data_IF_277628909064
#
_entry.id   IF_277628909064
#
_cell.length_a   1.000
_cell.length_b   1.000
_cell.length_c   1.000
_cell.angle_alpha   90.00
_cell.angle_beta   90.00
_cell.angle_gamma   90.00
#
_symmetry.space_group_name_H-M   'P 1'
#
loop_
_entity.id
_entity.type
_entity.pdbx_description
1 polymer ?
#
# COMPACT_ATOMS: atom_id res chain seq x y z
N UNK A 1 -59.26 35.16 39.87
CA UNK A 1 -59.68 33.69 39.21
C UNK A 1 -58.21 32.94 38.44
N UNK A 2 -57.58 31.74 39.20
CA UNK A 2 -56.44 31.02 38.93
C UNK A 2 -56.90 29.95 38.18
N UNK A 3 -57.09 29.91 36.84
CA UNK A 3 -57.46 28.67 36.23
C UNK A 3 -56.57 27.46 36.54
N UNK A 4 -57.02 26.58 36.90
CA UNK A 4 -55.51 25.22 37.55
C UNK A 4 -56.18 24.71 35.64
N UNK A 5 -54.88 24.47 35.54
CA UNK A 5 -55.04 23.63 34.13
C UNK A 5 -55.11 21.76 34.96
N UNK A 6 -55.57 21.49 33.50
CA UNK A 6 -56.12 19.61 34.18
C UNK A 6 -54.60 18.82 34.27
N UNK A 7 -54.14 17.55 35.09
CA UNK A 7 -53.30 17.33 34.68
C UNK A 7 -52.97 16.51 33.18
N UNK A 8 -53.86 16.64 32.50
CA UNK A 8 -53.94 16.11 31.03
C UNK A 8 -53.49 17.28 30.00
N UNK A 9 -53.65 18.29 30.36
CA UNK A 9 -53.02 20.21 29.75
C UNK A 9 -51.47 19.74 30.73
N UNK A 10 -51.10 19.83 30.89
CA UNK A 10 -49.84 19.50 32.09
C UNK A 10 -48.95 18.40 31.22
N UNK A 11 -49.56 17.25 31.34
CA UNK A 11 -48.78 16.04 30.63
C UNK A 11 -48.62 16.71 28.64
N UNK A 12 -49.80 17.67 28.53
CA UNK A 12 -49.50 17.45 26.77
C UNK A 12 -48.20 18.72 26.52
N UNK A 13 -48.24 19.81 27.60
CA UNK A 13 -47.47 20.79 27.70
C UNK A 13 -45.95 20.13 27.66
N UNK A 14 -46.00 19.25 28.50
CA UNK A 14 -44.40 18.55 28.96
C UNK A 14 -44.34 17.78 27.83
N UNK A 15 -45.18 17.09 27.06
CA UNK A 15 -44.70 16.12 25.83
C UNK A 15 -44.24 17.18 24.96
N UNK A 16 -44.98 18.44 24.26
CA UNK A 16 -44.62 19.37 23.66
C UNK A 16 -43.17 19.94 23.91
N UNK A 17 -42.78 20.16 25.05
CA UNK A 17 -41.47 20.52 25.54
C UNK A 17 -40.06 19.68 24.89
N UNK A 18 -40.47 18.21 25.86
CA UNK A 18 -39.77 17.10 25.03
C UNK A 18 -39.37 17.03 23.48
N UNK A 19 -40.72 16.86 22.64
CA UNK A 19 -40.33 17.05 21.58
C UNK A 19 -40.00 18.20 21.09
N UNK A 20 -40.05 19.55 21.01
CA UNK A 20 -38.88 20.58 20.83
C UNK A 20 -37.34 20.43 21.11
N UNK A 21 -37.68 19.82 22.13
CA UNK A 21 -36.10 19.82 22.98
C UNK A 21 -34.92 18.60 21.87
N UNK A 22 -35.91 17.40 21.29
CA UNK A 22 -35.21 16.47 20.98
C UNK A 22 -35.01 17.03 19.13
N UNK A 23 -36.40 17.74 19.00
CA UNK A 23 -35.57 18.18 17.31
C UNK A 23 -34.90 18.95 17.26
N UNK A 24 -34.80 20.09 18.41
CA UNK A 24 -33.11 20.45 18.84
C UNK A 24 -32.16 20.03 18.44
N UNK A 25 -32.28 18.76 19.06
CA UNK A 25 -30.67 18.25 19.27
C UNK A 25 -30.12 17.39 18.05
N UNK A 26 -31.78 17.04 17.35
CA UNK A 26 -31.33 16.14 16.08
C UNK A 26 -31.22 17.01 15.55
N UNK A 27 -31.69 18.44 15.21
CA UNK A 27 -31.29 19.15 14.28
C UNK A 27 -29.74 19.94 14.51
N UNK A 28 -29.37 19.68 15.76
CA UNK A 28 -27.68 20.32 16.04
C UNK A 28 -26.83 19.25 15.86
N UNK A 29 -27.24 17.75 15.72
CA UNK A 29 -26.64 16.69 15.58
C UNK A 29 -26.28 16.64 13.85
N UNK A 30 -27.71 16.84 13.21
CA UNK A 30 -27.32 16.80 12.12
C UNK A 30 -26.47 18.28 11.27
N UNK A 31 -26.76 19.08 11.57
CA UNK A 31 -26.21 20.22 11.34
C UNK A 31 -24.22 20.27 11.48
N UNK A 32 -23.88 19.33 12.74
CA UNK A 32 -22.60 18.91 13.45
C UNK A 32 -22.20 18.04 12.34
N UNK A 33 -22.94 17.52 11.81
CA UNK A 33 -22.67 16.07 10.72
C UNK A 33 -22.64 16.85 9.12
N UNK A 34 -23.48 17.74 8.64
CA UNK A 34 -23.09 18.34 7.94
C UNK A 34 -21.92 19.38 7.23
N UNK A 35 -21.25 19.59 8.55
CA UNK A 35 -20.57 20.87 8.62
C UNK A 35 -19.09 20.32 8.10
N UNK A 36 -18.93 18.58 8.71
CA UNK A 36 -17.78 18.15 9.22
C UNK A 36 -17.08 17.30 7.47
N UNK A 37 -17.94 17.59 6.33
CA UNK A 37 -17.25 17.23 4.93
C UNK A 37 -17.03 18.03 4.10
N UNK A 38 -16.66 19.52 4.13
CA UNK A 38 -15.66 19.67 3.48
C UNK A 38 -14.23 19.89 3.72
N UNK A 39 -14.15 18.77 3.55
CA UNK A 39 -12.61 18.57 3.66
C UNK A 39 -12.00 19.31 2.23
N UNK A 40 -10.87 20.00 3.33
CA UNK A 40 -9.92 20.88 2.54
C UNK A 40 -8.93 19.52 2.40
N UNK A 41 -9.24 19.29 1.14
CA UNK A 41 -8.55 18.39 0.54
C UNK A 41 -6.83 18.91 0.22
N UNK A 42 -5.97 18.76 1.07
CA UNK A 42 -4.74 19.05 1.26
C UNK A 42 -3.62 18.96 -0.03
N UNK A 43 -4.38 17.92 -1.53
CA UNK A 43 -3.92 17.48 -2.14
C UNK A 43 -5.12 17.75 -3.32
N UNK A 44 -4.73 18.54 -4.45
CA UNK A 44 -5.44 18.82 -5.56
C UNK A 44 -4.88 17.52 -6.67
N UNK A 45 -5.56 17.45 -7.60
CA UNK A 45 -5.20 17.05 -9.30
C UNK A 45 -4.72 18.00 -10.31
N UNK A 46 -3.61 17.81 -10.84
CA UNK A 46 -3.64 18.82 -11.88
C UNK A 46 -3.79 18.10 -13.27
N UNK A 47 -4.59 18.57 -13.95
CA UNK A 47 -5.16 18.44 -15.28
C UNK A 47 -3.63 18.13 -16.53
N UNK A 48 -3.14 19.21 -15.87
CA UNK A 48 -1.48 19.58 -16.66
C UNK A 48 -0.69 18.17 -16.52
N UNK A 49 -0.36 17.40 -16.99
CA UNK A 49 0.56 16.71 -16.98
C UNK A 49 1.66 16.81 -18.19
N UNK A 50 3.31 16.52 -17.37
CA UNK A 50 3.99 16.32 -18.62
C UNK A 50 4.02 14.65 -19.20
N UNK A 51 3.43 14.20 -20.18
CA UNK A 51 3.10 12.90 -20.44
C UNK A 51 4.59 12.71 -20.98
N UNK A 52 5.17 11.40 -20.49
CA UNK A 52 6.46 10.82 -20.81
C UNK A 52 6.33 9.41 -20.88
N UNK A 53 6.47 9.21 -22.34
CA UNK A 53 6.27 7.72 -22.85
C UNK A 53 7.34 7.13 -22.12
N UNK A 54 6.59 5.96 -21.66
CA UNK A 54 7.91 4.23 -20.98
C UNK A 54 8.13 3.75 -22.61
N UNK A 55 9.45 3.02 -21.84
CA UNK A 55 10.26 2.51 -22.63
C UNK A 55 10.48 1.05 -22.01
N UNK A 56 10.63 -0.32 -22.65
CA UNK A 56 10.76 -1.57 -21.61
C UNK A 56 12.39 -1.49 -20.89
N UNK A 57 12.45 -1.68 -19.90
CA UNK A 57 13.63 -1.83 -18.80
C UNK A 57 14.18 -3.46 -19.10
N UNK A 58 13.11 -3.68 -18.78
CA UNK A 58 13.48 -5.68 -18.51
C UNK A 58 12.33 -6.40 -18.88
N UNK A 59 12.25 -7.52 -19.78
CA UNK A 59 11.69 -8.45 -19.79
C UNK A 59 11.88 -9.86 -18.73
N UNK A 60 11.35 -9.95 -17.79
CA UNK A 60 11.83 -10.63 -17.08
C UNK A 60 11.37 -13.00 -17.03
N UNK A 61 10.77 -12.70 -18.40
CA UNK A 61 10.41 -13.92 -18.83
C UNK A 61 9.23 -14.88 -18.04
N UNK A 62 9.16 -16.17 -18.74
CA UNK A 62 7.89 -16.83 -17.96
C UNK A 62 8.18 -17.56 -17.22
N UNK A 63 9.36 -17.31 -16.91
CA UNK A 63 9.80 -18.08 -14.85
C UNK A 63 9.64 -17.30 -14.03
N UNK A 64 9.09 -15.60 -14.06
CA UNK A 64 9.07 -14.76 -13.66
C UNK A 64 7.59 -14.35 -13.71
N UNK A 65 6.30 -15.27 -13.32
CA UNK A 65 5.60 -14.34 -13.20
C UNK A 65 4.78 -13.57 -11.92
N UNK A 66 3.80 -12.41 -12.19
CA UNK A 66 3.62 -11.99 -10.88
C UNK A 66 4.79 -11.02 -9.94
N UNK A 67 5.28 -10.20 -10.53
CA UNK A 67 6.73 -9.39 -10.19
C UNK A 67 5.84 -8.88 -9.36
N UNK A 68 6.14 -8.08 -7.94
CA UNK A 68 5.90 -7.16 -7.22
C UNK A 68 6.81 -6.16 -6.64
N UNK A 69 7.15 -6.48 -5.32
CA UNK A 69 8.04 -5.09 -4.50
C UNK A 69 9.52 -5.05 -5.36
N UNK A 70 9.86 -3.59 -5.24
CA UNK A 70 11.31 -3.44 -5.82
C UNK A 70 12.05 -2.73 -4.12
N UNK A 71 13.06 -2.83 -4.41
CA UNK A 71 14.02 -2.62 -2.98
C UNK A 71 15.61 -2.45 -3.95
N UNK A 72 16.26 -1.38 -3.01
CA UNK A 72 17.44 -1.04 -3.51
C UNK A 72 18.34 -1.08 -2.33
N UNK A 73 19.19 -1.65 -2.35
CA UNK A 73 20.14 -1.86 -1.57
C UNK A 73 21.19 -0.57 -1.00
N UNK A 74 22.26 -0.43 -0.38
CA UNK A 74 22.79 0.90 0.53
C UNK A 74 23.56 0.89 -0.88
N UNK A 75 24.21 0.09 -1.91
CA UNK A 75 25.20 0.36 -2.85
C UNK A 75 24.64 1.06 -4.23
N UNK A 76 22.74 0.36 -4.18
CA UNK A 76 22.05 1.34 -5.44
C UNK A 76 21.97 0.18 -6.21
N UNK A 77 21.83 -1.05 -5.60
CA UNK A 77 21.69 -2.69 -6.63
C UNK A 77 20.17 -2.57 -6.24
N UNK A 78 19.21 -3.06 -7.87
CA UNK A 78 17.96 -3.61 -7.51
C UNK A 78 17.81 -4.34 -7.15
N UNK A 79 16.83 -5.01 -6.56
CA UNK A 79 16.20 -5.82 -6.42
C UNK A 79 14.58 -6.04 -6.21
N UNK A 80 13.98 -7.38 -6.87
CA UNK A 80 12.59 -7.25 -7.49
C UNK A 80 12.26 -8.95 -6.63
N UNK A 81 10.90 -8.65 -6.33
CA UNK A 81 10.24 -10.02 -6.05
C UNK A 81 9.42 -10.48 -6.67
N UNK A 82 9.44 -11.82 -6.64
CA UNK A 82 8.56 -12.64 -7.75
C UNK A 82 8.03 -13.79 -7.21
N UNK A 83 6.56 -13.14 -7.06
CA UNK A 83 5.79 -14.19 -6.35
C UNK A 83 4.80 -15.47 -7.09
N UNK A 84 5.13 -15.80 -8.80
CA UNK A 84 4.77 -16.53 -9.28
C UNK A 84 2.91 -17.20 -8.24
N UNK A 85 1.91 -16.48 -8.23
CA UNK A 85 1.32 -16.31 -7.47
C UNK A 85 0.48 -17.94 -8.15
N UNK A 86 0.31 -17.60 -9.37
CA UNK A 86 -0.19 -18.58 -10.45
C UNK A 86 0.30 -20.01 -10.86
N UNK A 87 1.71 -19.70 -11.09
CA UNK A 87 2.56 -20.84 -10.92
C UNK A 87 3.18 -21.24 -10.64
N UNK A 88 2.93 -21.07 -8.99
CA UNK A 88 4.31 -21.80 -8.25
C UNK A 88 4.24 -23.18 -8.24
N UNK A 89 4.03 -23.56 -8.40
CA UNK A 89 4.35 -25.38 -8.34
C UNK A 89 5.06 -25.34 -9.31
N UNK A 90 5.44 -24.72 -10.17
CA UNK A 90 6.01 -24.96 -11.75
C UNK A 90 7.02 -24.26 -11.50
N UNK A 91 7.19 -22.82 -11.14
CA UNK A 91 8.68 -21.91 -10.96
C UNK A 91 8.91 -21.65 -9.57
N UNK A 92 7.93 -22.12 -8.68
CA UNK A 92 8.84 -21.14 -7.45
C UNK A 92 8.76 -19.89 -7.38
N UNK A 93 8.94 -19.29 -5.96
CA UNK A 93 9.19 -17.73 -5.93
C UNK A 93 10.49 -17.89 -5.68
N UNK A 94 10.86 -16.23 -5.75
CA UNK A 94 12.10 -15.80 -5.78
C UNK A 94 12.61 -14.52 -5.55
N UNK A 95 13.63 -14.46 -5.38
CA UNK A 95 14.13 -12.84 -5.68
C UNK A 95 15.03 -12.25 -6.59
N UNK A 96 15.02 -11.59 -7.64
CA UNK A 96 15.97 -11.47 -8.49
C UNK A 96 17.19 -9.82 -8.36
N UNK A 97 18.19 -9.67 -9.04
CA UNK A 97 19.01 -8.40 -9.07
C UNK A 97 19.43 -8.69 -10.24
N UNK A 98 19.73 -6.94 -10.61
CA UNK A 98 20.07 -7.25 -12.07
C UNK A 98 21.55 -6.97 -11.99
N UNK A 99 22.45 -7.46 -13.09
CA UNK A 99 23.35 -7.55 -13.21
C UNK A 99 24.39 -6.14 -14.00
N UNK A 100 25.26 -5.85 -14.35
CA UNK A 100 25.47 -4.46 -14.95
C UNK A 100 25.11 -4.55 -16.18
N UNK A 101 24.50 -5.09 -17.01
CA UNK A 101 23.80 -4.96 -18.27
C UNK A 101 22.24 -4.24 -17.83
N UNK A 102 21.56 -4.37 -16.35
CA UNK A 102 20.29 -4.25 -16.47
C UNK A 102 19.55 -5.87 -16.69
N UNK A 103 20.10 -6.89 -16.46
CA UNK A 103 19.36 -8.20 -17.19
C UNK A 103 18.90 -8.86 -15.30
N UNK A 104 17.73 -9.54 -15.69
CA UNK A 104 17.52 -10.17 -14.42
C UNK A 104 18.26 -11.33 -13.93
N UNK A 105 18.93 -11.54 -12.88
CA UNK A 105 19.39 -12.95 -12.61
C UNK A 105 18.71 -13.33 -10.81
N UNK A 106 18.99 -14.40 -11.03
CA UNK A 106 18.24 -15.25 -9.21
C UNK A 106 19.08 -14.77 -8.48
N UNK A 107 19.14 -14.00 -7.39
CA UNK A 107 19.93 -13.51 -6.02
C UNK A 107 19.41 -14.66 -4.84
N UNK A 108 18.08 -14.80 -4.98
CA UNK A 108 17.56 -15.74 -4.15
C UNK A 108 16.50 -16.78 -4.22
N UNK A 109 16.43 -18.07 -3.86
CA UNK A 109 15.40 -18.91 -4.39
C UNK A 109 15.07 -19.40 -3.20
N UNK A 110 15.83 -19.62 -2.00
CA UNK A 110 15.10 -20.47 -0.69
C UNK A 110 14.26 -19.68 0.46
N UNK A 111 13.63 -18.98 -0.31
CA UNK A 111 12.48 -18.44 0.71
C UNK A 111 11.61 -19.45 1.73
N UNK A 112 11.65 -19.71 2.89
CA UNK A 112 11.02 -20.38 3.92
C UNK A 112 9.38 -20.49 3.70
N UNK A 113 9.43 -21.64 3.17
CA UNK A 113 8.02 -22.33 2.45
C UNK A 113 6.90 -22.14 3.99
N UNK A 114 6.06 -21.77 3.96
CA UNK A 114 5.19 -21.92 5.27
C UNK A 114 4.70 -23.71 5.47
N UNK A 115 4.56 -23.63 6.69
CA UNK A 115 4.50 -24.79 6.96
C UNK A 115 2.85 -25.58 6.99
N UNK A 116 2.44 -24.96 6.77
CA UNK A 116 0.88 -25.09 6.33
C UNK A 116 0.49 -25.71 4.99
N UNK A 117 0.95 -24.73 3.88
CA UNK A 117 0.25 -24.03 2.58
C UNK A 117 1.51 -24.41 1.61
N UNK A 118 2.56 -24.70 2.20
CA UNK A 118 4.18 -25.06 1.74
C UNK A 118 4.26 -24.39 0.25
N UNK A 119 3.64 -23.05 0.70
CA UNK A 119 3.87 -21.85 -0.23
C UNK A 119 4.96 -20.48 -0.13
N UNK A 120 5.13 -19.50 -0.41
CA UNK A 120 5.65 -18.61 -0.30
C UNK A 120 5.32 -17.51 -1.36
N UNK A 121 5.04 -16.88 -1.25
CA UNK A 121 4.80 -14.98 -2.23
C UNK A 121 5.18 -14.52 -1.53
N UNK A 122 6.66 -13.71 -2.10
CA UNK A 122 6.65 -12.54 -1.75
C UNK A 122 6.21 -11.41 -1.97
N UNK A 123 6.32 -10.57 -1.75
CA UNK A 123 5.41 -9.32 -2.20
C UNK A 123 6.16 -7.56 -1.80
N UNK A 124 5.99 -6.47 -1.05
CA UNK A 124 7.05 -5.72 -0.96
C UNK A 124 7.81 -5.60 0.01
N UNK A 125 9.34 -5.13 -0.61
CA UNK A 125 9.82 -5.46 0.29
C UNK A 125 10.75 -3.97 0.41
N UNK A 126 12.04 -4.10 1.41
CA UNK A 126 12.73 -3.38 1.59
C UNK A 126 14.11 -3.39 2.77
N UNK A 127 15.13 -3.14 2.06
CA UNK A 127 16.41 -3.22 3.03
C UNK A 127 16.26 -2.41 4.41
N UNK A 128 16.92 -3.32 5.42
CA UNK A 128 16.90 -2.84 6.78
C UNK A 128 18.18 -1.50 7.11
N UNK A 129 17.99 -0.99 8.18
CA UNK A 129 18.96 -0.19 8.70
C UNK A 129 20.18 -1.13 8.82
N UNK A 130 20.20 -2.66 9.18
CA UNK A 130 20.95 -3.22 9.44
C UNK A 130 21.49 -4.27 8.11
N UNK A 131 20.99 -4.20 6.59
CA UNK A 131 21.51 -4.32 5.74
C UNK A 131 20.96 -5.31 5.45
N UNK A 132 20.21 -5.80 6.22
CA UNK A 132 19.35 -7.48 5.68
C UNK A 132 18.03 -6.89 5.12
N UNK A 133 17.65 -7.56 3.95
CA UNK A 133 16.11 -7.47 3.17
C UNK A 133 14.91 -8.24 4.25
N UNK A 134 14.22 -7.73 4.30
CA UNK A 134 12.54 -7.70 4.71
C UNK A 134 11.05 -7.45 3.81
N UNK A 135 10.68 -8.83 3.85
CA UNK A 135 9.53 -8.92 2.75
C UNK A 135 8.51 -9.71 3.16
N UNK A 136 7.18 -9.28 2.92
CA UNK A 136 6.01 -9.68 3.36
C UNK A 136 5.78 -11.27 2.12
N UNK A 137 5.63 -12.03 2.79
CA UNK A 137 4.73 -13.38 2.36
C UNK A 137 3.45 -13.70 2.67
N UNK A 138 2.90 -13.33 1.41
CA UNK A 138 1.22 -12.36 1.28
C UNK A 138 0.70 -14.47 1.38
N UNK A 139 0.31 -14.70 2.42
CA UNK A 139 -0.54 -16.50 2.32
C UNK A 139 -2.05 -16.35 1.69
N UNK A 140 -2.33 -14.87 1.54
CA UNK A 140 -3.95 -15.07 0.96
C UNK A 140 -4.10 -15.54 0.01
N UNK A 141 -2.63 -15.49 -1.35
CA UNK A 141 -2.75 -16.15 -2.05
C UNK A 141 -2.68 -17.50 -2.49
N UNK A 142 -2.83 -18.01 -1.18
CA UNK A 142 -2.62 -19.56 -0.68
C UNK A 142 -3.81 -20.35 -0.40
N UNK A 143 -4.65 -18.92 -0.54
CA UNK A 143 -6.22 -19.29 0.39
C UNK A 143 -6.48 -19.19 1.79
N UNK A 144 -5.59 -18.65 2.41
CA UNK A 144 -5.25 -18.81 3.94
C UNK A 144 -5.30 -17.25 4.52
N UNK A 145 -6.24 -17.06 5.45
CA UNK A 145 -6.37 -15.71 6.17
C UNK A 145 -5.48 -16.18 7.42
N UNK A 146 -4.82 -14.83 7.94
CA UNK A 146 -4.11 -14.51 9.02
C UNK A 146 -2.66 -15.60 9.26
N UNK A 147 -2.23 -15.86 7.51
CA UNK A 147 -0.89 -16.75 7.92
C UNK A 147 0.15 -15.66 7.28
N UNK A 148 0.15 -14.80 6.48
CA UNK A 148 1.00 -13.87 5.66
C UNK A 148 2.12 -13.00 7.21
N UNK A 149 3.04 -13.69 6.32
CA UNK A 149 4.69 -13.40 7.47
C UNK A 149 5.25 -12.44 6.93
N UNK A 150 5.90 -11.91 8.13
CA UNK A 150 7.58 -11.10 7.71
C UNK A 150 8.51 -12.25 7.81
N UNK A 151 9.31 -12.06 6.52
CA UNK A 151 10.38 -12.55 6.01
C UNK A 151 11.98 -11.60 6.37
N UNK A 152 12.85 -12.20 6.98
CA UNK A 152 14.17 -11.49 6.84
C UNK A 152 15.27 -12.47 6.20
N UNK A 153 15.54 -11.59 5.08
CA UNK A 153 17.39 -12.74 3.92
C UNK A 153 17.97 -12.08 4.86
N UNK A 154 19.14 -12.50 5.67
CA UNK A 154 20.41 -12.24 6.24
C UNK A 154 21.13 -12.18 4.97
N UNK A 155 21.60 -10.82 5.18
CA UNK A 155 23.08 -10.39 3.38
C UNK A 155 24.35 -10.25 4.75
N UNK A 156 24.81 -10.47 3.74
CA UNK A 156 26.55 -10.40 4.02
C UNK A 156 27.47 -9.87 3.12
N UNK A 157 28.15 -9.04 2.90
CA UNK A 157 28.79 -8.78 1.95
C UNK A 157 28.29 -8.94 0.79
N UNK A 158 26.97 -8.06 1.01
CA UNK A 158 25.65 -8.18 -0.63
C UNK A 158 25.31 -9.62 -1.11
N UNK A 159 25.32 -10.41 -0.37
CA UNK A 159 25.29 -11.94 -0.80
C UNK A 159 24.24 -12.57 0.83
N UNK A 160 23.13 -13.18 0.10
CA UNK A 160 21.88 -13.50 0.78
C UNK A 160 22.76 -14.94 1.30
N UNK A 161 22.59 -15.00 2.91
CA UNK A 161 23.05 -16.35 3.41
C UNK A 161 21.40 -17.45 3.67
N UNK A 162 20.67 -16.96 4.69
CA UNK A 162 19.57 -17.82 5.04
C UNK A 162 18.29 -16.67 4.91
N UNK A 163 17.19 -17.11 5.13
CA UNK A 163 16.06 -16.84 5.62
C UNK A 163 15.39 -17.25 6.34
N UNK A 164 14.47 -16.17 7.00
CA UNK A 164 14.05 -16.14 8.88
C UNK A 164 12.55 -15.81 8.89
N UNK A 165 11.30 -16.27 9.12
CA UNK A 165 10.29 -15.99 10.13
C UNK A 165 10.02 -15.25 11.16
N UNK A 166 10.38 -13.43 10.79
CA UNK A 166 10.02 -12.65 12.21
C UNK A 166 8.55 -12.26 12.76
N UNK A 167 7.75 -12.25 11.51
CA UNK A 167 6.58 -12.04 12.65
C UNK A 167 4.91 -12.91 12.19
N UNK A 168 4.32 -13.53 12.37
CA UNK A 168 3.34 -14.20 11.83
C UNK A 168 1.97 -13.38 11.80
N UNK A 169 0.97 -14.17 10.82
CA UNK A 169 -0.37 -13.57 11.56
C UNK A 169 -1.30 -12.48 11.13
N UNK A 170 -0.03 -12.14 10.18
CA UNK A 170 -0.89 -10.89 9.68
C UNK A 170 -2.15 -11.54 8.02
N UNK A 171 -3.27 -10.84 7.92
CA UNK A 171 -4.16 -11.57 7.30
C UNK A 171 -3.78 -11.19 5.31
N UNK A 172 -4.22 -10.05 5.44
CA UNK A 172 -2.92 -9.69 4.04
C UNK A 172 -2.26 -8.70 3.95
N UNK A 173 -1.00 -9.18 4.26
CA UNK A 173 0.69 -8.42 4.07
C UNK A 173 1.05 -8.13 2.72
N UNK A 174 1.02 -6.65 2.32
CA UNK A 174 1.82 -5.97 1.03
C UNK A 174 2.89 -5.33 1.42
N UNK A 175 2.40 -4.04 1.75
CA UNK A 175 4.05 -2.96 1.75
C UNK A 175 4.68 -2.98 2.83
N UNK A 176 6.28 -3.04 2.73
CA UNK A 176 7.41 -3.00 4.12
C UNK A 176 7.97 -1.56 3.57
N UNK A 177 8.09 -0.72 4.79
CA UNK A 177 9.10 0.74 4.84
C UNK A 177 9.53 0.44 6.28
N UNK A 178 10.94 1.08 5.86
CA UNK A 178 11.67 1.22 6.90
C UNK A 178 11.39 3.20 7.38
N UNK A 179 11.24 3.46 8.39
CA UNK A 179 11.64 4.64 8.66
C UNK A 179 12.65 4.67 10.27
N UNK A 180 14.06 5.49 9.89
CA UNK A 180 14.80 5.26 11.47
C UNK A 180 15.08 3.47 11.51
N UNK A 181 14.60 3.39 12.88
CA UNK A 181 14.58 1.84 13.74
C UNK A 181 13.36 1.04 14.01
N UNK A 182 12.50 1.71 12.57
CA UNK A 182 11.23 0.87 12.84
C UNK A 182 10.72 0.82 11.43
N UNK A 183 10.53 -0.70 11.05
CA UNK A 183 9.62 -1.16 10.13
C UNK A 183 7.87 -0.98 10.41
N UNK A 184 7.38 -0.41 9.12
CA UNK A 184 6.12 -0.75 9.02
C UNK A 184 5.83 -1.08 8.10
N UNK A 185 4.10 -2.09 8.33
CA UNK A 185 4.38 -3.18 7.52
C UNK A 185 2.62 -2.25 7.55
N UNK A 186 2.09 -2.89 5.92
CA UNK A 186 0.98 -2.91 5.39
C UNK A 186 0.10 -4.21 5.76
N UNK A 187 -1.02 -4.27 6.22
CA UNK A 187 -1.88 -5.22 6.59
C UNK A 187 -3.34 -5.01 5.65
N UNK A 188 -3.45 -5.46 4.18
CA UNK A 188 -4.17 -4.13 3.85
C UNK A 188 -5.94 -5.37 3.62
N UNK A 189 -5.78 -6.09 3.92
CA UNK A 189 -7.35 -6.82 4.78
C UNK A 189 -7.30 -7.22 5.78
N UNK A 190 -8.53 -6.61 6.62
CA UNK A 190 -8.99 -7.41 7.98
C UNK A 190 -10.18 -8.70 7.64
N UNK A 191 -10.38 -9.23 8.41
CA UNK A 191 -11.14 -10.84 8.97
C UNK A 191 -12.62 -9.95 8.26
N UNK A 192 -12.66 -8.94 8.74
CA UNK A 192 -14.36 -8.18 8.18
C UNK A 192 -14.14 -7.16 7.33
N UNK A 193 -13.56 -7.85 6.58
CA UNK A 193 -13.36 -7.62 4.63
C UNK A 193 -13.92 -6.33 4.60
N UNK A 194 -13.43 -5.17 5.33
CA UNK A 194 -14.07 -3.60 5.37
C UNK A 194 -12.86 -2.62 6.22
N UNK A 195 -11.92 -3.10 6.93
CA UNK A 195 -11.12 -2.49 7.28
C UNK A 195 -9.59 -3.07 7.08
N UNK A 196 -8.36 -2.28 6.80
CA UNK A 196 -7.03 -3.01 7.11
C UNK A 196 -6.35 -1.38 7.82
N UNK A 197 -4.90 -1.85 8.02
CA UNK A 197 -4.47 -1.32 8.77
C UNK A 197 -2.52 -1.05 8.92
N UNK A 198 -1.96 -0.82 9.23
CA UNK A 198 -0.76 -0.70 9.21
C UNK A 198 -0.18 -1.09 10.79
N UNK A 199 0.92 -1.70 10.63
CA UNK A 199 1.57 -2.25 11.97
C UNK A 199 3.17 -1.80 11.97
N UNK A 200 3.50 -1.76 13.27
CA UNK A 200 5.19 -0.69 13.11
C UNK A 200 5.84 -1.75 14.29
N UNK A 201 7.18 -2.17 14.22
CA UNK A 201 7.73 -3.11 14.81
C UNK A 201 9.03 -2.20 14.92
N UNK A 202 9.82 -2.13 15.90
CA UNK A 202 11.29 -1.63 15.88
C UNK A 202 12.01 -2.74 15.96
N UNK A 203 13.50 -2.35 15.44
CA UNK A 203 14.50 -3.47 14.76
C UNK A 203 14.78 -4.24 16.32
N UNK A 204 14.59 -3.51 17.26
CA UNK A 204 15.36 -4.49 18.98
C UNK A 204 13.71 -5.73 18.99
N UNK A 205 12.63 -5.33 18.35
CA UNK A 205 11.31 -6.08 18.50
C UNK A 205 11.73 -7.30 18.08
N UNK A 206 12.14 -7.26 16.42
CA UNK A 206 12.52 -8.28 15.44
C UNK A 206 13.52 -8.60 16.05
N UNK A 207 14.87 -8.68 16.64
CA UNK A 207 15.81 -9.41 16.84
C UNK A 207 15.61 -10.34 18.13
N UNK A 208 14.13 -9.51 19.12
CA UNK A 208 14.32 -9.96 20.01
C UNK A 208 13.68 -12.13 20.49
N UNK A 209 12.33 -11.77 19.47
CA UNK A 209 11.83 -13.42 19.13
C UNK A 209 11.07 -13.14 18.29
N UNK A 210 10.64 -14.32 17.79
CA UNK A 210 9.48 -14.41 16.85
C UNK A 210 8.31 -14.05 17.23
N UNK A 211 7.47 -13.53 16.63
CA UNK A 211 6.33 -12.47 17.18
C UNK A 211 5.08 -13.36 15.95
N UNK A 212 4.08 -13.22 16.78
CA UNK A 212 2.79 -14.26 16.63
C UNK A 212 1.20 -12.78 16.76
N UNK A 213 1.04 -12.56 15.85
CA UNK A 213 -0.23 -11.51 15.67
C UNK A 213 -1.16 -12.32 16.04
N UNK A 214 -2.46 -11.93 17.45
CA UNK A 214 -3.42 -12.71 17.89
C UNK A 214 -4.38 -10.97 18.18
N UNK A 215 -5.17 -11.80 18.46
CA UNK A 215 -6.42 -10.83 18.90
C UNK A 215 -6.17 -10.14 20.52
N UNK A 216 -4.75 -10.75 21.05
CA UNK A 216 -4.50 -10.42 22.39
C UNK A 216 -3.62 -9.06 21.95
N UNK A 217 -2.76 -9.25 21.32
CA UNK A 217 -1.89 -8.92 21.14
C UNK A 217 -1.08 -7.59 19.74
N UNK A 218 -2.08 -8.02 18.29
CA UNK A 218 -2.28 -6.81 17.51
C UNK A 218 -2.19 -5.44 17.68
N UNK A 219 -3.28 -5.27 18.83
CA UNK A 219 -3.49 -4.12 18.98
C UNK A 219 -1.92 -3.17 19.60
N UNK A 220 -1.09 -4.08 20.23
CA UNK A 220 0.29 -3.04 20.18
C UNK A 220 1.15 -2.51 19.43
N UNK A 221 0.90 -2.98 18.18
CA UNK A 221 2.07 -3.08 17.16
C UNK A 221 0.79 -2.46 15.77
N UNK A 222 -0.33 -2.01 16.27
CA UNK A 222 -1.47 -1.52 15.24
C UNK A 222 -1.30 0.01 15.58
N UNK A 223 -0.72 0.61 14.57
CA UNK A 223 -0.70 2.56 14.33
C UNK A 223 -2.16 3.13 13.84
N UNK A 224 -2.31 2.57 12.55
CA UNK A 224 -3.38 2.92 12.25
C UNK A 224 -4.12 2.10 11.43
N UNK A 225 -5.28 2.50 11.35
CA UNK A 225 -6.34 1.94 10.45
C UNK A 225 -7.21 2.46 9.76
N UNK A 226 -7.90 2.05 8.36
CA UNK A 226 -8.60 2.66 7.07
C UNK A 226 -9.60 1.75 6.71
N UNK A 227 -10.93 2.35 6.69
CA UNK A 227 -12.17 1.59 6.09
C UNK A 227 -12.21 2.26 5.06
N UNK A 228 -12.58 1.15 3.68
CA UNK A 228 -12.84 1.02 2.49
C UNK A 228 -13.87 1.63 2.44
N UNK A 229 -14.36 2.28 1.27
CA UNK A 229 -15.90 2.76 0.83
C UNK A 229 -16.46 2.05 0.27
N UNK A 230 -17.69 1.60 0.77
CA UNK A 230 -18.40 0.30 0.31
C UNK A 230 -18.54 0.51 -1.41
N UNK A 231 -18.90 1.56 -1.57
CA UNK A 231 -19.34 1.94 -3.27
C UNK A 231 -18.47 2.37 -4.12
N UNK A 232 -17.26 2.26 -4.38
CA UNK A 232 -15.99 2.86 -5.09
C UNK A 232 -15.54 1.69 -5.91
N UNK A 233 -15.91 0.41 -5.54
CA UNK A 233 -14.42 -0.66 -6.44
C UNK A 233 -15.13 -1.90 -6.45
N UNK A 234 -14.87 -2.39 -7.42
CA UNK A 234 -14.96 -4.37 -6.64
C UNK A 234 -13.81 -4.73 -6.32
N UNK A 235 -12.94 -4.07 -5.84
CA UNK A 235 -11.64 -4.75 -5.20
C UNK A 235 -11.74 -4.54 -3.85
N UNK A 236 -11.97 -5.22 -2.65
CA UNK A 236 -12.24 -5.15 -1.37
C UNK A 236 -10.92 -5.28 -0.61
N UNK A 237 -9.68 -4.81 -1.15
CA UNK A 237 -8.57 -4.34 -0.55
C UNK A 237 -8.27 -2.79 -0.07
N UNK A 238 -7.91 -2.82 1.04
CA UNK A 238 -7.67 -1.83 1.69
C UNK A 238 -6.15 -1.10 1.27
N UNK A 239 -5.44 -0.60 2.47
CA UNK A 239 -4.39 0.24 2.68
C UNK A 239 -3.27 -1.01 1.93
N UNK A 240 -2.01 -0.24 0.90
CA UNK A 240 -1.52 -0.74 0.49
C UNK A 240 -0.06 -0.31 0.40
N UNK A 241 0.26 0.58 -0.49
CA UNK A 241 1.39 1.26 -0.84
C UNK A 241 1.59 2.25 0.41
N UNK A 242 2.84 2.49 0.72
CA UNK A 242 3.19 3.52 1.61
C UNK A 242 4.35 4.19 1.41
N UNK A 243 4.63 5.36 1.62
CA UNK A 243 6.06 5.56 1.33
C UNK A 243 6.10 7.02 2.85
N UNK A 244 7.80 7.24 3.45
CA UNK A 244 7.54 8.58 4.22
C UNK A 244 8.00 9.38 3.02
N UNK A 245 8.27 10.54 3.70
CA UNK A 245 8.70 11.96 3.04
C UNK A 245 10.15 12.36 4.11
N UNK A 246 10.65 12.90 3.34
CA UNK A 246 11.98 13.45 4.32
C UNK A 246 11.44 14.17 5.39
N UNK A 247 10.36 14.73 5.87
CA UNK A 247 9.88 15.41 7.49
C UNK A 247 9.48 13.90 8.26
N UNK A 248 9.77 12.75 7.67
CA UNK A 248 9.00 11.70 8.29
C UNK A 248 7.48 11.47 8.50
N UNK A 249 6.76 12.09 7.72
CA UNK A 249 5.48 12.20 7.61
C UNK A 249 5.44 10.65 6.47
N UNK A 250 4.43 9.53 7.09
CA UNK A 250 3.59 8.64 6.47
C UNK A 250 2.93 9.30 5.63
N UNK A 251 2.90 8.79 3.98
CA UNK A 251 1.57 8.86 3.09
C UNK A 251 1.38 7.20 2.70
N UNK A 252 -0.14 7.39 2.71
CA UNK A 252 -0.44 5.54 2.89
C UNK A 252 -1.89 5.51 1.72
N UNK A 253 -1.52 4.91 0.56
CA UNK A 253 -2.62 4.76 -0.43
C UNK A 253 -3.37 3.45 -0.20
N UNK A 254 -4.71 3.77 -0.11
CA UNK A 254 -6.23 2.85 -0.10
C UNK A 254 -6.29 2.26 -1.68
N UNK A 255 -5.88 1.04 -1.87
CA UNK A 255 -5.95 0.09 -3.09
C UNK A 255 -7.01 -0.05 -3.83
N UNK A 256 -8.24 -0.60 -2.83
CA UNK A 256 -9.89 -0.54 -3.20
C UNK A 256 -10.66 1.27 -3.68
N UNK A 257 -10.23 1.72 -3.21
CA UNK A 257 -10.97 3.00 -3.33
C UNK A 257 -10.32 4.26 -3.44
N UNK A 258 -8.89 4.45 -4.14
CA UNK A 258 -7.86 5.45 -4.25
C UNK A 258 -7.50 6.55 -3.20
N UNK A 259 -8.00 6.26 -2.42
CA UNK A 259 -7.75 7.62 -1.45
C UNK A 259 -6.75 7.59 -0.94
N UNK A 260 -6.03 8.39 -0.43
CA UNK A 260 -4.36 8.73 0.12
C UNK A 260 -4.60 9.21 1.55
N UNK A 261 -4.19 8.87 2.14
CA UNK A 261 -4.20 9.14 4.29
C UNK A 261 -2.62 9.40 4.45
N UNK A 262 -2.68 10.63 5.42
CA UNK A 262 -1.34 11.29 5.66
C UNK A 262 -0.70 11.24 7.02
N UNK A 263 -0.33 10.55 7.77
CA UNK A 263 0.03 9.90 9.33
C UNK A 263 1.22 10.68 9.57
N UNK A 264 1.23 11.81 10.63
CA UNK A 264 2.04 12.30 11.13
C UNK A 264 2.37 11.91 12.58
N UNK A 265 3.83 11.84 12.71
CA UNK A 265 4.05 10.82 14.15
C UNK A 265 4.62 12.45 15.00
N UNK A 266 4.78 12.17 16.23
CA UNK A 266 5.37 12.97 17.38
C UNK A 266 6.51 12.18 17.22
N UNK A 267 7.17 13.00 18.45
CA UNK A 267 8.43 13.14 18.40
C UNK A 267 9.20 11.55 18.82
N UNK A 268 8.37 10.96 20.18
CA UNK A 268 8.35 9.49 20.77
C UNK A 268 7.99 8.35 19.48
N UNK A 269 7.30 9.11 18.24
CA UNK A 269 6.99 8.00 17.21
C UNK A 269 5.62 7.44 17.39
N UNK A 270 4.85 7.79 18.38
CA UNK A 270 3.61 7.33 18.24
C UNK A 270 2.48 8.68 17.31
N UNK A 271 1.74 7.86 16.83
CA UNK A 271 0.88 8.82 15.55
C UNK A 271 -0.07 10.25 16.08
N UNK A 272 0.35 11.07 15.79
CA UNK A 272 -0.36 12.39 15.98
C UNK A 272 -1.82 12.58 14.84
N UNK A 273 -1.66 12.33 13.95
CA UNK A 273 -2.74 12.70 13.32
C UNK A 273 -3.08 11.74 12.40
N UNK A 274 -3.80 10.91 11.46
CA UNK A 274 -3.97 10.44 10.85
C UNK A 274 -5.17 10.90 9.67
N UNK A 275 -5.24 11.49 8.34
CA UNK A 275 -6.09 11.95 8.17
C UNK A 275 -5.87 11.76 6.33
N UNK A 276 -7.18 12.26 5.63
CA UNK A 276 -7.26 11.96 4.60
C UNK A 276 -6.66 13.18 3.57
N UNK A 277 -5.73 12.99 2.91
CA UNK A 277 -5.31 14.26 2.01
C UNK A 277 -5.60 14.56 0.82
N UNK A 278 -5.90 12.86 -0.01
CA UNK A 278 -6.81 12.93 -1.21
C UNK A 278 -7.72 12.14 -1.69
N UNK A 279 -8.70 12.03 -2.50
CA UNK A 279 -9.91 11.49 -2.29
C UNK A 279 -10.66 11.83 -3.71
N UNK A 280 -10.44 10.85 -4.85
CA UNK A 280 -10.95 11.61 -6.40
C UNK A 280 -11.31 10.35 -6.95
N UNK A 281 -11.65 10.10 -7.87
CA UNK A 281 -11.40 9.20 -8.86
C UNK A 281 -11.07 9.11 -10.07
N UNK A 282 -9.57 9.76 -10.13
CA UNK A 282 -8.72 10.03 -11.24
C UNK A 282 -7.44 8.79 -10.33
N UNK A 283 -7.58 8.60 -9.33
CA UNK A 283 -6.91 7.50 -8.43
C UNK A 283 -7.91 6.14 -8.15
N UNK A 284 -7.44 5.18 -8.59
CA UNK A 284 -8.68 3.89 -8.35
C UNK A 284 -7.98 3.00 -7.81
N UNK A 285 -6.97 2.21 -7.64
CA UNK A 285 -5.96 1.49 -6.92
C UNK A 285 -4.70 2.05 -6.67
N UNK A 286 -4.34 2.67 -5.41
CA UNK A 286 -3.26 3.20 -5.00
C UNK A 286 -2.76 1.46 -4.81
N UNK A 287 -1.42 1.37 -6.04
CA UNK A 287 -0.35 -0.18 -5.35
C UNK A 287 0.66 0.72 -4.96
N UNK A 288 1.90 0.46 -5.56
CA UNK A 288 3.13 1.04 -4.81
C UNK A 288 3.47 2.29 -4.45
N UNK A 289 3.82 2.83 -3.39
CA UNK A 289 4.59 4.17 -3.02
C UNK A 289 5.78 4.36 -3.38
N UNK A 290 6.67 5.00 -3.64
CA UNK A 290 8.02 5.62 -3.95
C UNK A 290 8.20 6.97 -3.76
N UNK A 291 9.07 7.20 -2.60
CA UNK A 291 9.70 8.60 -2.22
C UNK A 291 10.57 8.89 -3.26
N UNK A 292 10.81 9.94 -4.00
CA UNK A 292 12.33 10.52 -4.59
C UNK A 292 11.93 11.79 -3.80
N UNK A 293 13.51 11.90 -2.75
CA UNK A 293 14.20 12.92 -2.05
C UNK A 293 14.62 13.74 -3.41
N UNK A 294 15.07 13.38 -4.01
CA UNK A 294 15.41 14.84 -5.10
C UNK A 294 14.19 15.71 -5.17
N UNK A 295 13.22 14.94 -5.95
CA UNK A 295 12.18 15.58 -6.69
C UNK A 295 11.41 16.17 -5.37
N UNK A 296 11.32 15.90 -4.73
CA UNK A 296 10.37 15.86 -3.39
C UNK A 296 8.88 15.43 -3.69
N UNK A 297 8.90 13.95 -3.99
CA UNK A 297 7.58 13.57 -4.39
C UNK A 297 7.46 12.61 -4.90
N UNK A 298 6.16 11.78 -4.36
CA UNK A 298 5.61 10.31 -4.09
C UNK A 298 5.15 9.85 -5.61
N UNK A 299 5.79 8.90 -6.05
CA UNK A 299 5.37 8.05 -7.46
C UNK A 299 4.48 7.26 -7.12
N UNK A 300 3.51 6.99 -7.16
CA UNK A 300 2.24 6.33 -7.46
C UNK A 300 1.68 5.26 -8.52
N UNK A 301 2.02 3.69 -8.16
CA UNK A 301 1.80 2.71 -9.36
C UNK A 301 -0.56 3.05 -9.12
N UNK A 302 -0.97 3.02 -9.62
CA UNK A 302 -2.28 3.08 -10.42
C UNK A 302 -2.97 1.84 -11.05
N UNK A 303 -2.84 0.38 -10.42
CA UNK A 303 -3.39 -0.42 -11.05
C UNK A 303 -3.96 -0.82 -12.20
N UNK A 304 -5.52 -0.90 -11.46
CA UNK A 304 -6.82 -0.83 -12.59
C UNK A 304 -6.64 0.61 -13.96
N UNK A 305 -5.98 1.46 -13.59
CA UNK A 305 -6.23 2.62 -14.64
C UNK A 305 -4.74 2.38 -15.48
N UNK A 306 -4.02 1.12 -15.76
CA UNK A 306 -3.01 1.58 -16.24
C UNK A 306 -1.95 2.16 -16.27
N UNK A 307 -1.83 3.23 -15.29
CA UNK A 307 -1.70 4.61 -14.78
C UNK A 307 -0.47 4.73 -13.81
N UNK A 308 0.61 5.78 -14.12
CA UNK A 308 1.45 5.60 -13.06
C UNK A 308 1.61 7.49 -12.80
N UNK A 309 1.53 8.11 -11.24
CA UNK A 309 1.29 9.39 -11.31
C UNK A 309 2.34 9.91 -9.98
N UNK A 310 2.79 11.31 -10.25
CA UNK A 310 3.88 11.89 -9.55
C UNK A 310 2.88 12.84 -8.30
N UNK A 311 3.00 12.65 -6.92
CA UNK A 311 2.63 13.40 -6.03
C UNK A 311 3.60 14.48 -5.71
N UNK A 312 3.73 15.65 -5.67
CA UNK A 312 4.88 16.52 -5.90
C UNK A 312 4.32 17.55 -4.44
N UNK A 313 5.13 17.17 -3.67
CA UNK A 313 4.91 17.40 -2.23
C UNK A 313 5.08 19.08 -1.69
N UNK A 314 5.93 19.87 -3.29
CA UNK A 314 6.24 21.13 -2.78
C UNK A 314 4.80 21.94 -3.22
N UNK A 315 3.94 21.16 -3.92
CA UNK A 315 2.98 21.77 -4.59
C UNK A 315 1.70 21.33 -4.24
N UNK A 316 1.63 20.23 -3.67
CA UNK A 316 0.38 19.27 -3.42
C UNK A 316 -0.46 19.35 -4.29
N UNK A 317 0.35 18.83 -5.53
CA UNK A 317 -0.35 18.48 -6.42
C UNK A 317 -0.08 16.82 -7.15
N UNK A 318 -1.17 15.78 -7.17
CA UNK A 318 -0.98 15.15 -8.09
C UNK A 318 -1.49 15.38 -9.60
N UNK A 319 -0.48 14.70 -10.18
CA UNK A 319 -0.38 14.58 -11.82
C UNK A 319 -0.34 13.36 -12.46
N UNK A 320 -0.61 13.04 -13.83
CA UNK A 320 -0.26 11.94 -14.48
C UNK A 320 1.26 11.83 -15.17
N UNK A 321 1.74 10.99 -15.41
CA UNK A 321 3.03 10.67 -15.78
C UNK A 321 2.46 10.04 -17.38
N UNK A 322 1.64 8.93 -17.26
CA UNK A 322 1.43 7.52 -17.82
C UNK A 322 0.29 7.11 -18.06
N UNK A 323 -0.47 6.78 -18.90
CA UNK A 323 -1.33 5.67 -18.79
C UNK A 323 -1.93 5.35 -19.86
N UNK A 324 -2.31 3.90 -20.30
CA UNK A 324 -2.30 3.37 -21.41
C UNK A 324 -3.95 2.84 -21.21
N UNK A 325 -4.46 2.07 -22.41
CA UNK A 325 -5.29 1.19 -22.53
C UNK A 325 -4.49 -0.20 -22.67
N UNK A 326 -5.21 -1.30 -22.58
CA UNK A 326 -4.98 -2.93 -22.44
C UNK A 326 -3.33 -3.03 -23.39
N UNK A 327 -2.51 -3.61 -22.73
CA UNK A 327 -1.02 -3.92 -23.38
C UNK A 327 -0.57 -4.85 -22.58
N UNK A 328 0.10 -5.59 -23.17
CA UNK A 328 0.95 -6.84 -22.84
C UNK A 328 2.06 -6.57 -22.07
N UNK A 329 2.16 -5.26 -22.03
CA UNK A 329 3.69 -4.66 -21.20
C UNK A 329 5.08 -5.21 -22.53
N UNK A 330 5.35 -5.70 -23.51
CA UNK A 330 6.83 -5.84 -24.10
C UNK A 330 6.97 -4.68 -24.50
N UNK A 331 6.01 -3.55 -25.41
CA UNK A 331 6.45 -2.37 -25.42
C UNK A 331 7.37 -1.53 -24.33
N UNK A 332 7.02 -2.02 -23.79
CA UNK A 332 7.04 -1.25 -22.00
C UNK A 332 6.06 -0.22 -21.68
N UNK A 333 4.72 -0.32 -22.32
CA UNK A 333 3.63 0.16 -21.50
C UNK A 333 3.10 -0.76 -20.40
N UNK A 334 2.39 -0.17 -19.58
CA UNK A 334 2.11 -0.64 -18.01
C UNK A 334 0.87 -1.69 -18.24
N UNK A 335 0.97 -2.31 -17.96
CA UNK A 335 0.08 -3.69 -17.51
C UNK A 335 -0.04 -4.12 -16.13
N UNK A 336 -0.98 -3.64 -15.62
CA UNK A 336 -1.10 -3.97 -14.20
C UNK A 336 0.06 -3.35 -13.35
N UNK A 337 0.39 -2.25 -13.26
CA UNK A 337 1.43 -1.28 -12.79
C UNK A 337 1.17 -1.69 -10.85
N UNK A 338 2.49 -2.38 -10.36
CA UNK A 338 1.76 -2.51 -8.98
C UNK A 338 3.32 -1.54 -8.07
N UNK A 339 4.39 -1.83 -8.60
CA UNK A 339 5.26 -1.16 -7.73
C UNK A 339 6.44 0.06 -8.27
N UNK A 340 6.79 1.41 -7.91
CA UNK A 340 7.50 2.42 -8.49
C UNK A 340 8.87 2.05 -8.01
N UNK A 341 9.72 3.09 -8.22
CA UNK A 341 10.96 2.96 -8.10
C UNK A 341 12.27 3.98 -8.69
N UNK A 342 12.47 4.74 -8.50
CA UNK A 342 14.18 5.61 -8.41
C UNK A 342 15.20 4.59 -8.99
N UNK A 343 15.42 4.12 -10.31
CA UNK A 343 17.12 3.50 -10.31
C UNK A 343 17.60 4.42 -11.14
N UNK A 344 19.00 4.47 -10.88
CA UNK A 344 20.14 5.36 -12.34
C UNK A 344 19.05 6.27 -12.58
N UNK A 345 18.71 7.13 -12.16
CA UNK A 345 17.47 8.35 -12.35
C UNK A 345 16.53 8.35 -13.01
N UNK A 346 15.93 7.16 -13.24
CA UNK A 346 15.02 6.50 -13.98
C UNK A 346 13.83 6.21 -13.12
N UNK A 347 12.29 6.32 -13.18
CA UNK A 347 11.01 6.18 -12.75
C UNK A 347 11.02 4.27 -13.34
N UNK A 348 11.00 3.29 -13.10
CA UNK A 348 10.94 2.08 -12.73
C UNK A 348 9.63 1.68 -12.36
N UNK A 349 9.11 0.95 -12.87
CA UNK A 349 7.82 0.38 -12.63
C UNK A 349 7.26 -1.10 -12.86
N UNK A 350 6.95 -1.40 -12.03
CA UNK A 350 6.40 -3.19 -12.09
C UNK A 350 5.07 -3.52 -12.82
N UNK A 351 5.02 -4.37 -13.86
CA UNK A 351 3.55 -4.62 -14.45
C UNK A 351 3.53 -6.46 -13.66
N UNK A 352 2.35 -6.26 -12.64
CA UNK A 352 1.86 -7.67 -12.06
C UNK A 352 0.99 -8.31 -13.11
N UNK A 353 0.79 -7.56 -14.19
CA UNK A 353 0.11 -8.69 -15.22
C UNK A 353 -1.01 -9.55 -14.48
N UNK A 354 -1.61 -9.89 -14.05
CA UNK A 354 -2.40 -11.45 -13.33
C UNK A 354 -4.09 -11.31 -12.89
N UNK A 355 -4.72 -10.04 -12.86
CA UNK A 355 -5.91 -10.10 -12.72
C UNK A 355 -6.74 -8.92 -13.51
N UNK A 356 -7.71 -9.62 -14.27
CA UNK A 356 -8.46 -8.11 -15.37
C UNK A 356 -8.81 -7.48 -14.60
N UNK A 357 -8.83 -6.12 -14.74
CA UNK A 357 -9.65 -4.84 -14.27
C UNK A 357 -10.55 -4.45 -15.49
N UNK A 358 -10.24 -3.03 -15.00
CA UNK A 358 -11.01 -1.81 -15.91
C UNK A 358 -10.68 -1.67 -17.07
N UNK A 359 -9.11 -1.63 -17.35
CA UNK A 359 -8.66 -1.50 -18.65
C UNK A 359 -7.77 -2.70 -18.98
N UNK A 360 -6.77 -3.44 -18.38
CA UNK A 360 -6.55 -4.72 -18.35
C UNK A 360 -7.57 -5.60 -18.65
N UNK A 361 -7.45 -6.36 -19.93
CA UNK A 361 -8.44 -7.72 -19.88
C UNK A 361 -8.14 -9.02 -19.80
N UNK A 362 -6.76 -9.25 -20.46
CA UNK A 362 -6.62 -10.26 -20.04
C UNK A 362 -5.11 -10.54 -19.47
N UNK A 363 -4.27 -11.60 -18.92
CA UNK A 363 -3.55 -12.19 -18.04
C UNK A 363 -2.59 -12.41 -19.43
N UNK A 364 -1.41 -11.65 -19.65
CA UNK A 364 -0.38 -12.07 -20.71
C UNK A 364 0.66 -12.79 -20.81
N UNK A 365 1.32 -13.07 -21.02
CA UNK A 365 2.91 -13.69 -21.32
C UNK A 365 3.84 -13.30 -21.11
N UNK A 366 4.03 -11.67 -21.06
CA UNK A 366 5.10 -11.14 -20.86
C UNK A 366 5.04 -10.33 -19.47
N UNK A 367 6.03 -10.60 -18.11
CA UNK A 367 6.24 -10.17 -17.03
C UNK A 367 7.25 -9.44 -17.32
N UNK A 368 6.83 -8.09 -17.36
CA UNK A 368 7.85 -6.53 -17.70
C UNK A 368 7.89 -5.61 -16.52
N UNK A 369 9.43 -5.05 -16.60
CA UNK A 369 9.70 -3.47 -15.69
C UNK A 369 9.21 -2.49 -16.89
N UNK A 370 8.44 -1.37 -16.38
CA UNK A 370 8.65 -0.28 -17.62
C UNK A 370 9.84 0.78 -17.07
N UNK A 371 10.11 1.60 -18.18
CA UNK A 371 10.97 2.46 -17.36
C UNK A 371 10.85 3.79 -17.92
N UNK A 372 10.51 4.98 -17.08
CA UNK A 372 10.23 6.41 -17.90
C UNK A 372 11.49 7.25 -17.33
N UNK A 373 11.86 8.13 -18.24
CA UNK A 373 12.75 9.22 -18.38
C UNK A 373 12.45 10.46 -17.88
N UNK A 374 12.09 10.79 -16.61
CA UNK A 374 11.54 12.32 -16.10
C UNK A 374 12.56 13.08 -16.25
N UNK A 375 13.63 13.09 -16.88
CA UNK A 375 14.78 14.21 -16.77
C UNK A 375 15.08 14.79 -15.74
N UNK A 376 16.04 15.84 -16.02
CA UNK A 376 17.14 16.35 -14.66
C UNK A 376 16.42 17.05 -14.04
#
# INVERSE_FOLDING_TARGET
MKTFLTKKQVKLKQMKKAIKTAIGILILFNASNLFSQASNQEITYSKTSKVIKPTLFADLGETCQTPDGMALDKKGNLFLSITNSITFEKYGSKILTFDKNDKPVVWFDKLPLHPITKKVHPMGMEFGPDGNLYIMDNQFFAEKENFSRLIRIIVKDGKPLNAEVLVEGFNFGEAVRWSKNRIYITDALFENRRESGIYSFSLEQLNAKNIILDASNKKNYLIATFTLKPEVTKRTIGIDGIAFDKKGNLYAGNFGDGVISKIEFEKDGKVKSNKVVFDSDQLKCCDGFFYDEKRNSIFIANYENNSVHQLNLNTNTISLIWENDDADGSDGKLDNPCETIIYKGKLLVVNYDTFPGEKNKEADAFHTISSFDLGN
#
